data_IF_051111972863
#
_entry.id   IF_051111972863
#
_cell.length_a   1.000
_cell.length_b   1.000
_cell.length_c   1.000
_cell.angle_alpha   90.00
_cell.angle_beta   90.00
_cell.angle_gamma   90.00
#
_symmetry.space_group_name_H-M   'P 1'
#
loop_
_entity.id
_entity.type
_entity.pdbx_description
1 polymer ?
#
# COMPACT_ATOMS: atom_id res chain seq x y z
N UNK A 1 -13.84 -1.13 -35.30
CA UNK A 1 -12.92 -1.34 -34.76
C UNK A 1 -13.15 -1.29 -33.32
N UNK A 2 -13.44 -2.09 -31.93
CA UNK A 2 -13.48 -2.05 -31.00
C UNK A 2 -11.56 -2.57 -30.68
N UNK A 3 -10.75 -1.03 -30.39
CA UNK A 3 -9.63 -1.47 -30.12
C UNK A 3 -9.43 -1.57 -28.52
N UNK A 4 -9.14 -2.86 -28.73
CA UNK A 4 -8.74 -3.66 -27.08
C UNK A 4 -7.58 -2.61 -26.74
N UNK A 5 -7.94 -2.24 -25.84
CA UNK A 5 -6.99 -1.40 -24.72
C UNK A 5 -6.48 -2.81 -24.28
N UNK A 6 -5.42 -3.40 -24.57
CA UNK A 6 -4.64 -3.95 -23.64
C UNK A 6 -3.68 -3.49 -22.62
N UNK A 7 -4.01 -3.63 -21.21
CA UNK A 7 -3.46 -2.75 -20.10
C UNK A 7 -1.92 -3.94 -19.99
N UNK A 8 -1.71 -4.90 -20.47
CA UNK A 8 -0.56 -5.87 -19.98
C UNK A 8 0.74 -5.48 -20.88
N UNK A 9 0.36 -5.45 -22.07
CA UNK A 9 1.60 -4.43 -22.99
C UNK A 9 1.62 -3.55 -22.82
N UNK A 10 1.30 -2.57 -22.23
CA UNK A 10 1.58 -0.85 -21.74
C UNK A 10 3.00 -1.51 -20.41
N UNK A 11 2.43 -2.23 -19.17
CA UNK A 11 2.85 -2.68 -17.88
C UNK A 11 4.71 -3.25 -19.02
N UNK A 12 4.18 -4.43 -19.67
CA UNK A 12 6.07 -5.21 -19.81
C UNK A 12 6.67 -4.05 -21.34
N UNK A 13 6.15 -2.77 -21.64
CA UNK A 13 6.88 -1.82 -22.45
C UNK A 13 7.50 -0.73 -21.60
N UNK A 14 7.28 -0.97 -20.47
CA UNK A 14 8.03 0.62 -19.67
C UNK A 14 9.32 -0.05 -19.57
N UNK A 15 10.07 0.69 -19.92
CA UNK A 15 12.07 0.77 -19.14
C UNK A 15 12.01 1.56 -17.96
N UNK A 16 10.82 2.05 -17.25
CA UNK A 16 11.14 2.22 -15.97
C UNK A 16 9.79 2.25 -14.78
N UNK A 17 10.20 1.68 -13.73
CA UNK A 17 8.97 1.60 -13.08
C UNK A 17 7.96 3.47 -12.46
N UNK A 18 6.76 3.38 -12.92
CA UNK A 18 6.00 4.32 -12.64
C UNK A 18 6.41 5.31 -11.80
N UNK A 19 6.78 4.65 -10.34
CA UNK A 19 6.52 5.93 -8.77
C UNK A 19 8.26 6.48 -9.76
N UNK A 20 9.22 5.83 -10.80
CA UNK A 20 10.12 6.79 -10.68
C UNK A 20 10.42 7.57 -11.82
N UNK A 21 9.42 7.70 -12.35
CA UNK A 21 8.67 8.21 -13.92
C UNK A 21 9.14 10.05 -13.61
N UNK A 22 9.78 10.65 -13.79
CA UNK A 22 9.57 12.27 -13.97
C UNK A 22 8.07 12.75 -14.23
N UNK A 23 7.38 14.17 -13.78
CA UNK A 23 6.36 14.49 -14.57
C UNK A 23 5.97 14.41 -15.92
N UNK A 24 7.14 15.10 -16.72
CA UNK A 24 6.94 15.00 -17.97
C UNK A 24 6.70 13.83 -18.72
N UNK A 25 7.41 12.45 -17.92
CA UNK A 25 7.27 11.10 -18.47
C UNK A 25 5.94 10.40 -18.47
N UNK A 26 5.68 11.29 -17.27
CA UNK A 26 3.79 10.76 -16.66
C UNK A 26 3.06 11.28 -17.73
N UNK A 27 3.45 12.56 -18.08
CA UNK A 27 2.28 13.09 -18.90
C UNK A 27 2.05 12.54 -20.05
N UNK A 28 2.93 12.33 -21.20
CA UNK A 28 3.54 11.56 -22.33
C UNK A 28 2.93 10.05 -22.04
N UNK A 29 3.06 9.76 -21.64
CA UNK A 29 2.53 8.24 -21.06
C UNK A 29 1.08 8.30 -20.92
N UNK A 30 0.40 8.92 -20.14
CA UNK A 30 -1.09 9.54 -19.97
C UNK A 30 -1.21 10.03 -21.15
N UNK A 31 -0.90 10.46 -22.08
CA UNK A 31 -1.66 11.08 -23.69
C UNK A 31 -2.09 9.67 -24.15
N UNK A 32 -0.30 9.65 -24.69
CA UNK A 32 -0.31 8.29 -25.68
C UNK A 32 -1.10 6.96 -25.41
N UNK A 33 -1.07 6.53 -24.00
CA UNK A 33 -1.61 5.49 -23.57
C UNK A 33 -3.22 4.98 -22.98
N UNK A 34 -3.34 6.53 -22.42
CA UNK A 34 -4.72 6.26 -21.52
C UNK A 34 -5.41 7.76 -22.02
N UNK A 35 -5.94 7.46 -23.12
CA UNK A 35 -7.48 8.43 -23.86
C UNK A 35 -8.39 8.86 -22.39
N UNK A 36 -8.56 8.00 -21.79
CA UNK A 36 -9.71 8.65 -20.95
C UNK A 36 -9.26 9.38 -19.97
N UNK A 37 -7.91 9.66 -19.90
CA UNK A 37 -6.95 10.67 -19.01
C UNK A 37 -7.17 12.12 -19.72
N UNK A 38 -8.65 12.48 -19.33
CA UNK A 38 -8.38 14.18 -19.91
C UNK A 38 -7.72 14.88 -18.77
N UNK A 39 -6.82 16.08 -19.14
CA UNK A 39 -6.60 17.05 -18.50
C UNK A 39 -5.23 16.99 -18.22
N UNK A 40 -4.63 16.01 -18.70
CA UNK A 40 -3.07 15.40 -18.01
C UNK A 40 -1.80 16.65 -18.05
N UNK A 41 -1.98 17.04 -18.78
CA UNK A 41 -0.89 18.45 -18.87
C UNK A 41 -1.25 19.63 -17.66
N UNK A 42 -2.22 19.70 -16.77
CA UNK A 42 -2.80 20.28 -15.55
C UNK A 42 -2.58 19.49 -14.73
N UNK A 43 -2.24 18.48 -14.45
CA UNK A 43 -2.11 17.52 -13.31
C UNK A 43 -1.47 16.98 -12.61
N UNK A 44 -1.01 17.60 -11.08
CA UNK A 44 0.25 17.44 -10.40
C UNK A 44 0.34 15.72 -9.99
N UNK A 45 1.74 15.66 -9.69
CA UNK A 45 2.73 14.15 -10.29
C UNK A 45 1.86 13.06 -9.75
N UNK A 46 1.06 13.48 -8.20
CA UNK A 46 0.48 12.34 -7.46
C UNK A 46 -0.79 12.20 -8.28
N UNK A 47 -1.23 13.12 -8.77
CA UNK A 47 -2.70 12.83 -9.67
C UNK A 47 -2.38 12.02 -10.90
N UNK A 48 -1.56 12.28 -11.58
CA UNK A 48 -0.96 11.56 -12.56
C UNK A 48 -1.18 10.32 -12.70
N UNK A 49 0.00 9.65 -11.58
CA UNK A 49 0.19 8.51 -10.97
C UNK A 49 -0.91 7.99 -10.71
N UNK A 50 -1.59 7.85 -9.65
CA UNK A 50 -3.06 7.60 -9.34
C UNK A 50 -3.87 7.03 -10.77
N UNK A 51 -4.04 8.40 -11.43
CA UNK A 51 -5.70 8.05 -12.77
C UNK A 51 -4.26 6.93 -13.84
N UNK A 52 -3.38 6.91 -13.97
CA UNK A 52 -2.35 5.96 -14.65
C UNK A 52 -2.53 4.68 -14.10
N UNK A 53 -2.12 4.39 -12.75
CA UNK A 53 -2.20 3.26 -11.83
C UNK A 53 -4.35 2.48 -12.12
N UNK A 54 -5.07 3.28 -12.09
CA UNK A 54 -6.62 3.31 -12.43
C UNK A 54 -6.99 2.42 -13.68
N UNK A 55 -6.62 3.55 -14.30
CA UNK A 55 -6.60 3.55 -15.89
C UNK A 55 -5.61 2.08 -16.21
N UNK A 56 -4.76 1.63 -16.19
CA UNK A 56 -4.21 0.37 -16.32
C UNK A 56 -4.66 -1.20 -15.73
N UNK A 57 -6.16 -0.81 -15.11
CA UNK A 57 -6.62 -1.51 -14.27
C UNK A 57 -5.51 -1.75 -12.97
N UNK A 58 -4.14 -1.05 -12.26
CA UNK A 58 -3.81 -1.28 -11.32
C UNK A 58 -4.62 -0.22 -10.38
N UNK A 59 -5.92 -0.28 -10.55
CA UNK A 59 -6.39 -0.15 -9.04
C UNK A 59 -5.12 -0.42 -8.33
N UNK A 60 -5.04 0.09 -7.21
CA UNK A 60 -4.64 -0.58 -5.77
C UNK A 60 -5.81 -1.17 -5.65
N UNK A 61 -6.56 -1.83 -6.38
CA UNK A 61 -7.55 -3.28 -5.91
C UNK A 61 -6.59 -3.85 -4.54
N UNK A 62 -6.99 -3.51 -3.61
CA UNK A 62 -8.06 -4.45 -2.80
C UNK A 62 -8.08 -5.53 -3.16
N UNK A 63 -7.56 -6.47 -4.09
CA UNK A 63 -7.21 -7.64 -4.99
C UNK A 63 -5.98 -8.18 -4.07
N UNK A 64 -5.44 -7.62 -3.15
CA UNK A 64 -3.85 -8.12 -2.29
C UNK A 64 -4.39 -7.93 -0.70
N UNK A 65 -4.81 -6.95 -0.16
CA UNK A 65 -4.71 -6.43 0.93
C UNK A 65 -6.64 -7.25 1.63
N UNK A 66 -6.46 -8.28 2.27
CA UNK A 66 -7.27 -9.27 3.27
C UNK A 66 -8.29 -7.76 3.51
N UNK A 67 -9.69 -8.04 4.07
CA UNK A 67 -10.74 -6.97 4.20
C UNK A 67 -10.01 -6.15 5.42
N UNK A 68 -9.45 -6.89 6.22
CA UNK A 68 -9.06 -6.50 7.50
C UNK A 68 -7.70 -5.97 7.12
N UNK A 69 -7.01 -4.95 6.71
CA UNK A 69 -6.16 -4.49 6.47
C UNK A 69 -6.15 -3.21 7.14
N UNK A 70 -6.62 -2.57 7.50
CA UNK A 70 -7.15 -1.48 8.08
C UNK A 70 -7.11 -1.73 9.67
N UNK A 71 -7.80 -3.13 9.89
CA UNK A 71 -7.22 -3.35 11.19
C UNK A 71 -6.32 -4.15 11.70
N UNK A 72 -5.70 -4.37 10.76
CA UNK A 72 -4.22 -5.57 10.55
C UNK A 72 -3.27 -4.13 11.15
N UNK A 73 -3.15 -2.86 9.85
CA UNK A 73 -2.44 -1.38 10.49
C UNK A 73 -2.39 -1.19 12.20
N UNK A 74 -3.82 -0.78 12.38
CA UNK A 74 -4.19 -0.70 13.97
C UNK A 74 -3.50 -1.56 14.85
N UNK A 75 -3.84 -2.44 14.96
CA UNK A 75 -2.88 -3.78 15.50
C UNK A 75 -1.50 -3.79 15.63
N UNK A 76 -1.11 -3.39 14.49
CA UNK A 76 0.65 -3.47 14.30
C UNK A 76 0.96 -2.24 15.04
N UNK A 77 0.34 -0.87 15.11
CA UNK A 77 0.52 0.25 15.71
C UNK A 77 0.01 0.51 17.61
N UNK A 78 -0.56 -0.57 17.85
CA UNK A 78 -0.63 -1.00 19.09
C UNK A 78 0.32 -1.93 19.56
N UNK A 79 0.74 -2.79 18.62
CA UNK A 79 1.73 -4.06 19.18
C UNK A 79 3.19 -2.84 19.52
N UNK A 80 3.58 -1.77 18.54
CA UNK A 80 4.88 -1.02 18.80
C UNK A 80 4.33 -0.09 19.89
N UNK A 81 3.74 0.68 20.35
CA UNK A 81 3.20 1.44 21.59
C UNK A 81 3.59 0.51 22.71
N UNK A 82 3.24 -0.61 22.61
CA UNK A 82 3.32 -1.42 23.74
C UNK A 82 4.49 -2.45 23.57
N UNK A 83 5.63 -2.20 22.97
CA UNK A 83 6.66 -2.37 22.87
C UNK A 83 8.00 -1.42 23.57
N UNK A 84 7.66 -0.57 23.06
CA UNK A 84 8.15 1.17 23.18
C UNK A 84 7.93 0.65 24.89
N UNK A 85 6.33 0.65 25.40
CA UNK A 85 6.06 0.39 27.07
C UNK A 85 6.73 -0.31 28.11
N UNK A 86 7.27 -1.62 27.24
CA UNK A 86 7.95 -2.50 27.87
C UNK A 86 9.10 -2.07 27.57
N UNK A 87 9.58 -1.60 26.70
CA UNK A 87 10.89 -1.57 26.83
C UNK A 87 11.56 -0.04 28.24
N UNK A 88 10.66 0.69 28.30
CA UNK A 88 10.67 1.70 29.23
C UNK A 88 10.63 0.99 30.71
N UNK A 89 10.05 -0.29 30.81
CA UNK A 89 9.76 -0.71 32.37
C UNK A 89 11.32 -1.56 32.77
N UNK A 90 12.01 -0.87 34.11
CA UNK A 90 13.06 -1.82 34.36
C UNK A 90 12.62 -3.88 34.45
N UNK A 91 14.19 -3.90 34.10
CA UNK A 91 14.02 -5.80 34.07
C UNK A 91 13.83 -5.89 36.06
N UNK A 92 13.55 -5.26 36.73
CA UNK A 92 13.57 -5.65 38.22
C UNK A 92 11.85 -5.99 38.15
N UNK A 93 10.80 -5.21 37.92
CA UNK A 93 9.45 -5.32 37.61
C UNK A 93 9.02 -6.64 36.50
N UNK A 94 9.57 -7.76 36.59
CA UNK A 94 9.61 -8.93 35.90
C UNK A 94 7.99 -9.12 35.56
N UNK A 95 6.79 -9.19 36.17
CA UNK A 95 5.47 -9.15 36.09
C UNK A 95 5.18 -8.60 35.29
N UNK A 96 5.21 -7.23 35.07
CA UNK A 96 4.91 -6.22 34.10
C UNK A 96 5.28 -6.04 33.13
N UNK A 97 6.51 -6.46 32.73
CA UNK A 97 7.19 -6.90 31.56
C UNK A 97 6.76 -8.34 30.94
N UNK A 98 6.29 -9.20 31.91
CA UNK A 98 5.60 -10.23 31.31
C UNK A 98 3.78 -10.25 31.03
N UNK A 99 3.40 -9.33 31.80
CA UNK A 99 1.87 -9.02 31.18
C UNK A 99 1.97 -8.37 30.26
N UNK A 100 2.83 -7.35 29.49
CA UNK A 100 3.37 -7.15 28.13
C UNK A 100 3.54 -7.48 27.39
N UNK A 101 4.25 -8.59 27.70
CA UNK A 101 4.73 -9.69 26.57
C UNK A 101 3.72 -10.40 26.01
N UNK A 102 2.67 -10.67 27.06
CA UNK A 102 1.70 -11.83 27.20
C UNK A 102 1.08 -11.20 25.57
N UNK A 103 0.55 -9.83 26.02
CA UNK A 103 -0.37 -8.70 25.37
C UNK A 103 -0.10 -8.55 24.00
N UNK A 104 1.39 -8.81 23.47
CA UNK A 104 2.38 -8.28 22.34
C UNK A 104 1.69 -9.68 21.59
N UNK A 105 2.26 -10.99 22.03
CA UNK A 105 2.08 -12.22 22.20
C UNK A 105 0.59 -12.72 21.08
N UNK A 106 -0.03 -12.37 21.78
CA UNK A 106 -1.53 -12.45 21.40
C UNK A 106 -2.00 -11.23 20.17
N UNK A 107 -2.23 -10.08 20.62
CA UNK A 107 -2.00 -8.84 19.46
C UNK A 107 -1.27 -9.93 18.23
N UNK A 108 0.22 -10.33 18.06
CA UNK A 108 0.52 -10.78 17.18
C UNK A 108 -0.22 -12.38 16.35
N UNK A 109 -0.48 -13.00 17.34
CA UNK A 109 -1.44 -14.21 17.19
C UNK A 109 -2.96 -13.34 16.11
N UNK A 110 -3.58 -12.63 16.95
CA UNK A 110 -4.62 -11.80 15.68
C UNK A 110 -4.10 -11.68 14.52
N UNK A 111 -3.24 -10.72 14.28
CA UNK A 111 -2.47 -10.12 12.91
C UNK A 111 -2.51 -11.25 12.33
N UNK A 112 -2.03 -12.41 12.77
CA UNK A 112 -2.11 -13.65 11.90
C UNK A 112 -3.10 -14.31 11.46
N UNK A 113 -3.75 -14.26 12.26
CA UNK A 113 -5.56 -15.01 12.08
C UNK A 113 -6.07 -14.08 11.22
N UNK A 114 -6.06 -12.81 11.36
CA UNK A 114 -6.87 -11.73 10.42
C UNK A 114 -6.05 -11.83 8.56
N UNK A 115 -4.96 -12.02 8.83
CA UNK A 115 -3.67 -12.09 7.32
C UNK A 115 -3.76 -13.41 6.76
N UNK A 116 -4.19 -14.10 7.13
CA UNK A 116 -4.97 -15.29 7.03
C UNK A 116 -6.35 -16.15 6.12
N UNK A 117 -7.18 -15.03 6.20
CA UNK A 117 -8.18 -14.90 5.86
C UNK A 117 -8.55 -13.88 4.54
#
# INVERSE_FOLDING_TARGET
MSDTFNPEAVLSGLKKPLDKMTVKELKELAISSFPQIVGASGKQKEELLAEIKQALGIVEEEGGASPYAPQIRSLKKTIAQLKTRKNQIPKSQRTEREKLRKQIHELKKKTRRLAAV
#
